data_IF_175682227017
#
_entry.id   IF_175682227017
#
_cell.length_a   1.000
_cell.length_b   1.000
_cell.length_c   1.000
_cell.angle_alpha   90.00
_cell.angle_beta   90.00
_cell.angle_gamma   90.00
#
_symmetry.space_group_name_H-M   'P 1'
#
loop_
_entity.id
_entity.type
_entity.pdbx_description
1 polymer ?
#
# COMPACT_ATOMS: atom_id res chain seq x y z
N UNK A 1 1.80 11.87 -10.47
CA UNK A 1 1.97 12.70 -9.17
C UNK A 1 2.97 13.75 -9.01
N UNK A 2 2.36 15.17 -7.76
CA UNK A 2 3.05 15.63 -7.67
C UNK A 2 3.25 16.10 -5.92
N UNK A 3 4.53 15.53 -5.09
CA UNK A 3 4.20 15.60 -3.72
C UNK A 3 4.37 17.19 -3.39
N UNK A 4 4.90 17.97 -4.15
CA UNK A 4 5.21 19.61 -3.75
C UNK A 4 3.86 20.16 -3.67
N UNK A 5 2.77 19.62 -4.49
CA UNK A 5 1.48 20.52 -4.97
C UNK A 5 1.25 20.47 -3.68
N UNK A 6 0.60 22.06 -3.33
CA UNK A 6 -0.48 22.21 -2.04
C UNK A 6 -1.51 22.35 -2.56
N UNK A 7 -2.51 21.98 -2.74
CA UNK A 7 -4.27 21.53 -3.27
C UNK A 7 -4.74 23.27 -2.49
N UNK A 8 -5.80 23.74 -2.86
CA UNK A 8 -6.41 24.82 -2.74
C UNK A 8 -6.83 24.28 -0.98
N UNK A 9 -6.83 25.46 -0.22
CA UNK A 9 -7.21 25.38 1.38
C UNK A 9 -6.26 24.17 2.09
N UNK A 10 -5.11 23.60 1.63
CA UNK A 10 -3.74 23.02 2.35
C UNK A 10 -3.22 23.96 2.67
N UNK A 11 -2.22 23.70 3.94
CA UNK A 11 -1.38 24.34 4.09
C UNK A 11 -0.03 23.91 4.42
N UNK A 12 1.45 23.84 4.19
CA UNK A 12 2.36 23.10 3.88
C UNK A 12 2.49 23.12 5.80
N UNK A 13 2.13 22.13 6.36
CA UNK A 13 2.42 21.55 7.58
C UNK A 13 3.22 20.76 7.69
N UNK A 14 3.72 21.10 9.34
CA UNK A 14 4.70 19.52 9.38
C UNK A 14 4.69 18.20 8.76
N UNK A 15 2.96 17.98 8.82
CA UNK A 15 3.45 16.41 8.10
C UNK A 15 3.51 16.41 6.39
N UNK A 16 3.34 17.38 6.02
CA UNK A 16 3.39 17.38 4.90
C UNK A 16 5.09 17.27 4.14
N UNK A 17 5.45 18.52 5.13
CA UNK A 17 6.83 18.18 4.91
C UNK A 17 7.72 17.19 5.29
N UNK A 18 7.54 16.42 6.17
CA UNK A 18 7.85 14.33 7.01
C UNK A 18 7.26 13.83 5.50
N UNK A 19 6.59 13.75 4.96
CA UNK A 19 6.20 13.10 3.91
C UNK A 19 6.78 13.26 2.81
N UNK A 20 7.04 14.63 2.24
CA UNK A 20 7.76 14.79 1.35
C UNK A 20 9.48 14.32 1.37
N UNK A 21 10.26 14.86 3.11
CA UNK A 21 11.13 14.48 3.56
C UNK A 21 11.36 12.68 2.97
N UNK A 22 10.37 11.84 3.73
CA UNK A 22 10.19 10.35 3.76
C UNK A 22 10.89 9.71 2.29
N UNK A 23 9.98 10.47 1.31
CA UNK A 23 9.47 10.23 -0.25
C UNK A 23 11.31 10.57 -0.99
N UNK A 24 11.58 11.76 -0.74
CA UNK A 24 12.72 11.91 -0.88
C UNK A 24 13.65 11.15 -0.58
N UNK A 25 14.38 10.42 0.97
CA UNK A 25 14.85 10.07 1.20
C UNK A 25 14.77 8.82 0.80
N UNK A 26 13.64 8.43 0.46
CA UNK A 26 13.84 5.95 -0.10
C UNK A 26 13.78 6.66 -1.80
N UNK A 27 13.99 7.83 -2.12
CA UNK A 27 14.07 7.67 -3.60
C UNK A 27 15.97 8.02 -3.56
N UNK A 28 16.77 8.66 -2.68
CA UNK A 28 18.00 8.46 -2.36
C UNK A 28 18.68 7.35 -1.69
N UNK A 29 18.14 6.55 -0.77
CA UNK A 29 18.82 5.88 0.08
C UNK A 29 18.33 4.70 -0.28
N UNK A 30 19.34 3.54 -0.49
CA UNK A 30 18.90 2.32 -0.34
C UNK A 30 18.69 1.81 0.57
N UNK A 31 17.65 0.41 0.40
CA UNK A 31 16.62 -0.17 1.70
C UNK A 31 17.73 -0.69 3.04
N UNK A 32 18.90 -0.63 2.59
CA UNK A 32 20.19 -1.43 3.98
C UNK A 32 21.07 -0.10 3.98
N UNK A 33 20.70 1.12 4.13
CA UNK A 33 21.16 2.48 4.41
C UNK A 33 20.33 3.72 4.62
N UNK A 34 20.74 3.97 6.13
CA UNK A 34 20.57 4.67 7.55
C UNK A 34 20.75 6.15 6.99
N UNK A 35 20.15 6.61 6.83
CA UNK A 35 19.82 8.57 6.91
C UNK A 35 20.60 8.49 8.45
N UNK A 36 21.72 9.87 8.13
CA UNK A 36 22.21 10.26 9.64
C UNK A 36 21.14 12.01 9.74
N UNK A 37 21.41 12.53 11.34
CA UNK A 37 20.70 13.14 11.74
C UNK A 37 20.71 14.92 10.96
N UNK A 38 22.49 14.85 10.40
CA UNK A 38 22.40 15.91 9.39
C UNK A 38 22.30 16.00 7.87
N UNK A 39 22.02 14.99 7.38
CA UNK A 39 21.11 14.56 6.37
C UNK A 39 19.25 14.95 6.70
N UNK A 40 18.82 14.68 7.65
CA UNK A 40 17.62 14.82 7.69
C UNK A 40 17.61 16.31 7.74
N UNK A 41 18.26 17.50 8.58
CA UNK A 41 17.95 18.50 8.61
C UNK A 41 18.35 19.70 7.49
N UNK A 42 19.26 18.47 7.11
CA UNK A 42 19.49 19.74 5.41
C UNK A 42 18.30 19.78 4.63
N UNK A 43 18.06 18.15 4.57
CA UNK A 43 16.40 18.47 3.66
C UNK A 43 15.01 18.55 4.23
N UNK A 44 15.48 18.98 5.88
CA UNK A 44 14.24 20.00 6.14
C UNK A 44 14.07 21.32 6.03
N UNK A 45 15.81 22.24 5.69
CA UNK A 45 15.95 23.23 5.85
C UNK A 45 15.72 23.80 3.98
N UNK A 46 16.04 22.73 3.45
CA UNK A 46 15.91 22.64 1.82
C UNK A 46 14.59 22.64 1.79
N UNK A 47 13.39 22.18 1.79
CA UNK A 47 11.71 22.20 1.87
C UNK A 47 11.15 23.64 2.64
N UNK A 48 12.29 24.01 3.86
CA UNK A 48 11.15 25.44 4.06
C UNK A 48 11.71 26.17 3.13
N UNK A 49 13.32 26.46 2.75
CA UNK A 49 13.31 27.46 2.02
C UNK A 49 12.97 27.58 0.96
N UNK A 50 12.71 26.17 0.01
CA UNK A 50 12.30 26.06 -1.64
C UNK A 50 10.66 26.91 -0.97
N UNK A 51 9.93 26.38 -0.26
CA UNK A 51 8.79 27.13 0.15
C UNK A 51 8.42 28.17 0.55
N UNK A 52 9.55 29.22 0.78
CA UNK A 52 9.31 30.64 1.13
C UNK A 52 10.10 31.14 -0.39
N UNK A 53 10.89 30.73 -1.10
CA UNK A 53 10.98 30.69 -2.60
C UNK A 53 9.52 30.91 -2.78
N UNK A 54 9.15 29.70 -3.15
CA UNK A 54 7.21 29.72 -3.61
C UNK A 54 6.74 30.84 -3.31
N UNK A 55 6.46 31.01 -2.24
CA UNK A 55 5.88 32.14 -1.54
C UNK A 55 5.58 33.49 -2.27
N UNK A 56 7.33 33.57 -1.94
CA UNK A 56 7.80 34.86 -2.94
C UNK A 56 8.02 34.74 -4.46
N UNK A 57 7.81 33.83 -4.94
CA UNK A 57 7.69 33.74 -6.29
C UNK A 57 6.32 33.20 -6.98
N UNK A 58 5.54 33.88 -7.08
CA UNK A 58 3.87 33.29 -7.67
C UNK A 58 4.00 32.31 -9.11
N UNK A 59 4.34 32.63 -9.69
CA UNK A 59 4.72 32.06 -11.14
C UNK A 59 5.66 30.80 -11.17
N UNK A 60 6.81 30.50 -10.33
CA UNK A 60 6.81 29.37 -9.83
C UNK A 60 5.92 28.26 -9.73
N UNK A 61 6.14 27.39 -10.27
CA UNK A 61 5.25 25.81 -9.88
C UNK A 61 5.45 24.85 -9.26
N UNK A 62 4.76 24.75 -7.97
CA UNK A 62 5.79 23.58 -7.52
C UNK A 62 5.68 21.99 -7.67
N UNK A 63 6.49 21.65 -7.89
CA UNK A 63 6.74 20.20 -8.77
C UNK A 63 8.48 19.55 -8.15
N UNK A 64 8.80 18.39 -8.75
CA UNK A 64 9.95 18.07 -8.22
C UNK A 64 10.66 18.83 -9.15
N UNK A 65 10.94 19.32 -10.72
CA UNK A 65 11.67 19.69 -11.25
C UNK A 65 11.96 21.12 -10.57
N UNK A 66 11.29 22.31 -10.01
CA UNK A 66 11.30 23.25 -9.70
C UNK A 66 11.89 23.13 -8.17
N UNK A 67 11.87 22.32 -7.62
CA UNK A 67 12.69 21.85 -6.25
C UNK A 67 14.44 21.55 -6.72
N UNK A 68 14.25 20.64 -7.65
CA UNK A 68 15.68 20.20 -8.27
C UNK A 68 16.17 21.53 -8.64
N UNK A 69 15.88 22.41 -9.28
CA UNK A 69 16.36 23.95 -9.89
C UNK A 69 16.66 24.71 -8.85
N UNK A 70 15.94 24.79 -7.64
CA UNK A 70 16.41 25.18 -6.47
C UNK A 70 17.33 24.72 -5.52
N UNK A 71 17.72 23.37 -5.64
CA UNK A 71 18.75 22.69 -5.10
C UNK A 71 19.78 23.10 -5.65
N UNK A 72 19.91 23.25 -6.78
CA UNK A 72 21.10 23.14 -7.75
C UNK A 72 21.84 24.61 -7.66
N UNK A 73 20.39 25.72 -8.22
CA UNK A 73 20.83 27.17 -8.14
C UNK A 73 20.81 27.95 -6.53
N UNK A 74 20.43 27.69 -6.00
CA UNK A 74 20.24 28.37 -4.58
C UNK A 74 20.91 27.41 -3.40
N UNK A 75 20.67 25.93 -3.33
CA UNK A 75 20.55 25.96 -1.80
C UNK A 75 22.35 25.30 -1.65
N UNK A 76 22.95 24.82 -2.83
CA UNK A 76 24.24 24.49 -2.97
C UNK A 76 24.93 25.93 -2.41
N UNK A 77 24.57 26.97 -3.00
CA UNK A 77 25.49 28.35 -2.46
C UNK A 77 25.07 28.34 -0.81
N UNK A 78 23.79 28.16 -0.19
CA UNK A 78 23.72 28.10 0.97
C UNK A 78 24.22 27.11 1.96
N UNK A 79 24.05 26.23 1.16
CA UNK A 79 25.20 24.98 2.06
C UNK A 79 26.58 25.64 1.93
N UNK A 80 27.41 25.95 1.44
CA UNK A 80 28.74 26.47 1.49
C UNK A 80 28.89 27.38 2.08
N UNK A 81 27.52 28.50 2.47
CA UNK A 81 27.94 29.66 3.44
C UNK A 81 27.76 28.89 4.72
N UNK A 82 26.69 28.14 5.05
CA UNK A 82 26.86 27.22 6.76
C UNK A 82 28.21 26.49 6.87
N UNK A 83 29.00 26.17 5.56
CA UNK A 83 30.03 25.49 6.08
C UNK A 83 30.00 23.81 6.07
N UNK A 84 28.48 23.72 5.30
CA UNK A 84 28.38 22.17 5.83
C UNK A 84 29.34 21.48 4.84
N UNK A 85 29.58 20.18 5.70
CA UNK A 85 30.65 19.44 4.59
C UNK A 85 29.80 18.09 4.38
N UNK A 86 30.52 17.55 3.25
CA UNK A 86 29.96 16.67 2.24
C UNK A 86 29.79 15.55 2.51
N UNK A 87 30.58 14.83 3.88
CA UNK A 87 30.27 14.11 4.98
C UNK A 87 28.82 14.16 6.02
N UNK A 88 28.37 15.08 6.06
CA UNK A 88 27.25 15.41 6.78
C UNK A 88 25.96 15.80 5.80
N UNK A 89 26.05 16.04 4.62
CA UNK A 89 25.13 15.84 3.86
C UNK A 89 25.81 16.31 2.17
N UNK A 90 25.48 15.07 1.21
CA UNK A 90 26.34 15.05 0.32
C UNK A 90 25.65 15.23 -0.87
N UNK A 91 24.92 16.67 -1.20
CA UNK A 91 24.44 17.39 -2.08
C UNK A 91 24.87 16.96 -3.74
N UNK A 92 25.77 16.45 -3.93
CA UNK A 92 26.36 16.29 -4.97
C UNK A 92 25.37 14.67 -5.58
N UNK A 93 25.88 13.71 -4.35
CA UNK A 93 25.38 13.02 -4.76
C UNK A 93 23.83 12.82 -4.39
N UNK A 94 23.39 13.04 -3.65
CA UNK A 94 22.03 13.57 -3.44
C UNK A 94 21.31 13.94 -5.10
N UNK A 95 21.71 15.12 -5.77
CA UNK A 95 20.80 15.58 -6.83
C UNK A 95 21.50 14.30 -8.36
N UNK A 96 22.61 13.77 -8.21
CA UNK A 96 23.02 12.99 -9.03
C UNK A 96 21.92 11.58 -8.78
N UNK A 97 21.30 11.18 -7.51
CA UNK A 97 20.57 10.05 -7.56
C UNK A 97 19.40 10.30 -8.08
N UNK A 98 18.53 11.60 -7.88
CA UNK A 98 17.97 11.97 -7.92
C UNK A 98 17.67 12.62 -9.70
N UNK A 99 18.46 12.19 -10.05
CA UNK A 99 18.43 12.94 -11.47
C UNK A 99 17.52 12.58 -12.92
N UNK A 100 17.20 11.28 -12.18
CA UNK A 100 16.23 10.06 -13.36
C UNK A 100 14.92 10.84 -12.98
N UNK A 101 14.37 11.67 -11.89
CA UNK A 101 12.92 11.82 -12.07
C UNK A 101 12.97 13.54 -12.04
N UNK A 102 14.01 14.33 -12.54
CA UNK A 102 14.17 15.73 -13.12
C UNK A 102 13.55 15.15 -14.88
N UNK A 103 13.43 16.68 -15.38
CA UNK A 103 12.88 17.00 -16.16
C UNK A 103 14.06 15.88 -17.58
N UNK A 104 13.19 15.34 -18.77
CA UNK A 104 14.21 14.68 -19.49
C UNK A 104 15.15 13.09 -18.84
N UNK A 105 14.73 13.10 -17.51
CA UNK A 105 15.13 11.79 -16.85
C UNK A 105 14.68 10.39 -17.52
N UNK A 106 14.66 9.30 -17.16
CA UNK A 106 13.38 8.51 -17.28
C UNK A 106 12.15 8.26 -16.67
N UNK A 107 12.29 8.33 -15.49
CA UNK A 107 11.12 8.71 -14.58
C UNK A 107 10.74 10.43 -14.48
N UNK A 108 10.36 11.31 -15.27
CA UNK A 108 10.39 12.67 -15.27
C UNK A 108 8.73 12.89 -14.61
N UNK A 109 8.25 11.79 -15.49
CA UNK A 109 6.53 12.05 -15.33
C UNK A 109 6.02 11.35 -13.80
N UNK A 110 6.77 11.08 -12.70
CA UNK A 110 6.63 10.55 -11.66
C UNK A 110 5.92 11.68 -10.45
N UNK A 111 6.67 12.95 -10.61
CA UNK A 111 7.09 13.71 -9.60
C UNK A 111 6.44 15.04 -9.87
N UNK A 112 5.86 15.41 -11.23
CA UNK A 112 6.06 16.23 -11.71
C UNK A 112 4.54 16.87 -12.44
N UNK A 113 3.67 16.05 -12.16
CA UNK A 113 2.24 15.99 -12.40
C UNK A 113 1.76 17.75 -11.66
N UNK A 114 0.82 18.42 -12.79
CA UNK A 114 0.39 20.04 -12.98
C UNK A 114 -0.88 20.13 -12.06
N UNK A 115 -1.42 18.32 -11.87
CA UNK A 115 -2.53 18.73 -10.58
C UNK A 115 -2.49 17.09 -10.01
N UNK A 116 -3.03 16.83 -8.58
CA UNK A 116 -3.09 15.48 -8.23
C UNK A 116 -4.47 15.27 -8.45
N UNK A 117 -4.89 13.44 -9.01
CA UNK A 117 -5.72 13.29 -8.92
C UNK A 117 -7.02 13.55 -7.33
N UNK A 118 -8.03 14.05 -7.38
CA UNK A 118 -8.79 13.92 -6.32
C UNK A 118 -8.96 13.18 -6.07
N UNK A 119 -8.51 12.32 -5.56
CA UNK A 119 -8.70 10.79 -4.59
C UNK A 119 -9.06 10.51 -3.31
N UNK A 120 -9.71 12.27 -2.88
CA UNK A 120 -10.36 11.81 -2.03
C UNK A 120 -12.43 12.09 -1.40
N UNK A 121 -12.37 12.06 -2.67
CA UNK A 121 -13.80 11.42 -3.13
C UNK A 121 -14.02 10.42 -3.41
N UNK A 122 -13.37 10.03 -4.24
CA UNK A 122 -12.96 8.52 -4.85
C UNK A 122 -13.69 7.21 -3.29
N UNK A 123 -14.63 6.64 -3.51
CA UNK A 123 -15.34 5.54 -2.04
C UNK A 123 -13.82 4.51 -3.05
N UNK A 124 -14.03 4.03 -3.97
CA UNK A 124 -13.38 2.61 -3.89
C UNK A 124 -12.15 3.19 -5.08
N UNK A 125 -11.11 2.38 -4.34
CA UNK A 125 -9.82 2.97 -5.22
C UNK A 125 -8.44 1.42 -5.19
N UNK A 126 -8.62 1.46 -6.62
CA UNK A 126 -7.36 -0.10 -6.64
C UNK A 126 -6.33 0.78 -7.26
N UNK A 127 -5.28 0.38 -6.94
CA UNK A 127 -3.94 0.04 -7.26
C UNK A 127 -3.30 -0.86 -8.00
N UNK A 128 -3.08 -1.35 -9.12
CA UNK A 128 -2.65 -2.60 -9.27
C UNK A 128 -1.17 -2.63 -9.78
N UNK A 129 -0.16 -3.21 -8.77
CA UNK A 129 1.40 -2.96 -8.65
C UNK A 129 1.84 -3.89 -9.60
N UNK A 130 1.81 -5.37 -9.96
CA UNK A 130 1.45 -6.65 -10.30
C UNK A 130 2.80 -6.22 -11.80
N UNK A 131 2.69 -5.22 -12.51
CA UNK A 131 3.75 -4.98 -13.90
C UNK A 131 4.99 -4.38 -13.22
N UNK A 132 5.14 -3.80 -11.78
CA UNK A 132 6.23 -2.87 -11.11
C UNK A 132 6.80 -3.75 -9.68
N UNK A 133 6.01 -4.35 -9.47
CA UNK A 133 6.71 -5.10 -8.27
C UNK A 133 7.93 -5.91 -7.78
N UNK A 134 8.85 -5.91 -9.02
CA UNK A 134 10.17 -6.64 -9.18
C UNK A 134 10.84 -5.21 -9.53
N UNK A 135 9.96 -4.17 -9.93
CA UNK A 135 10.89 -2.63 -10.35
C UNK A 135 12.00 -2.07 -9.01
N UNK A 136 12.56 -1.88 -8.68
CA UNK A 136 13.74 -1.94 -7.76
C UNK A 136 13.55 -0.10 -7.04
N UNK A 137 12.77 1.11 -8.46
CA UNK A 137 12.66 2.07 -8.18
C UNK A 137 11.15 2.24 -8.19
N UNK A 138 10.39 2.17 -8.89
CA UNK A 138 8.95 2.39 -9.07
C UNK A 138 8.27 1.29 -7.80
N UNK A 139 8.36 0.47 -7.41
CA UNK A 139 7.61 -0.29 -6.55
C UNK A 139 7.48 0.46 -5.47
N UNK A 140 9.13 1.05 -4.68
CA UNK A 140 8.79 1.67 -3.30
C UNK A 140 8.12 3.12 -3.71
N UNK A 141 8.69 3.81 -4.45
CA UNK A 141 7.76 4.99 -4.15
C UNK A 141 6.17 5.27 -5.09
N UNK A 142 5.88 4.26 -5.91
CA UNK A 142 4.46 4.75 -5.87
C UNK A 142 3.95 3.88 -5.14
N UNK A 143 4.09 2.82 -3.62
CA UNK A 143 3.75 2.12 -2.58
C UNK A 143 3.94 3.32 -1.77
N UNK A 144 4.86 4.46 -1.41
CA UNK A 144 4.75 5.25 -0.65
C UNK A 144 3.75 6.68 -0.97
N UNK A 145 3.85 6.31 -2.06
CA UNK A 145 2.42 7.86 -2.75
C UNK A 145 1.60 6.79 -2.52
N UNK A 146 0.77 5.68 -2.72
CA UNK A 146 -0.34 5.04 -2.29
C UNK A 146 -0.57 5.10 -0.78
N UNK A 147 0.27 5.16 0.42
CA UNK A 147 0.22 5.27 1.82
C UNK A 147 0.01 6.44 1.66
N UNK A 148 0.62 7.69 1.02
CA UNK A 148 0.36 9.15 1.62
C UNK A 148 -1.09 9.59 0.93
N UNK A 149 -1.66 8.57 0.05
CA UNK A 149 -2.86 9.27 -0.53
C UNK A 149 -3.89 8.42 0.50
N UNK A 150 -3.62 7.49 1.23
CA UNK A 150 -4.49 7.06 2.31
C UNK A 150 -4.45 7.64 3.72
N UNK A 151 -3.03 7.84 4.12
CA UNK A 151 -3.13 9.15 5.37
C UNK A 151 -3.34 10.28 5.04
N UNK A 152 -3.86 10.91 4.22
CA UNK A 152 -4.36 12.14 3.82
C UNK A 152 -5.97 11.47 3.77
N UNK A 153 -6.36 10.57 3.27
CA UNK A 153 -7.83 10.28 3.47
C UNK A 153 -8.21 9.84 4.92
N UNK A 154 -7.49 9.38 5.73
CA UNK A 154 -7.79 9.09 7.03
C UNK A 154 -7.70 10.12 7.93
N UNK A 155 -7.05 11.71 7.59
CA UNK A 155 -6.98 12.95 8.59
C UNK A 155 -8.03 13.43 7.66
N UNK A 156 -8.19 13.62 6.81
CA UNK A 156 -9.14 14.51 6.15
C UNK A 156 -10.98 14.40 6.01
N UNK A 157 -11.47 12.58 5.90
CA UNK A 157 -12.84 12.20 6.27
C UNK A 157 -13.15 11.71 7.48
N UNK A 158 -13.11 13.06 8.11
CA UNK A 158 -13.77 12.98 9.13
C UNK A 158 -14.92 11.95 9.50
N UNK A 159 -15.32 11.18 10.72
CA UNK A 159 -16.52 10.27 10.27
C UNK A 159 -16.97 9.59 9.91
N UNK A 160 -15.63 9.53 8.58
CA UNK A 160 -16.31 8.19 7.55
C UNK A 160 -15.58 7.14 7.92
N UNK A 161 -15.57 5.98 8.08
CA UNK A 161 -15.14 4.12 7.69
C UNK A 161 -14.27 4.46 6.39
N UNK A 162 -12.71 3.73 6.81
CA UNK A 162 -12.18 3.93 5.84
C UNK A 162 -11.05 3.09 5.45
N UNK A 163 -11.06 2.28 4.96
CA UNK A 163 -10.21 0.58 4.78
C UNK A 163 -8.80 0.65 3.44
N UNK A 164 -8.16 0.30 4.26
CA UNK A 164 -6.83 -0.04 3.47
C UNK A 164 -6.29 -1.63 3.57
N UNK A 165 -6.43 -2.21 1.85
CA UNK A 165 -6.38 -3.62 1.39
C UNK A 165 -5.05 -4.12 1.33
N UNK A 166 -4.58 -4.70 1.97
CA UNK A 166 -3.10 -4.84 1.29
C UNK A 166 -3.00 -6.19 0.63
N UNK A 167 -2.67 -6.59 -0.40
CA UNK A 167 -2.59 -7.72 -0.56
C UNK A 167 -1.11 -8.33 -1.30
N UNK A 168 -0.75 -9.64 -0.95
CA UNK A 168 0.83 -9.97 -0.91
C UNK A 168 1.31 -8.68 -0.40
N UNK A 169 1.18 -8.58 1.21
CA UNK A 169 2.12 -7.17 2.00
C UNK A 169 3.57 -7.44 2.37
N UNK A 170 3.66 -8.76 2.29
CA UNK A 170 5.39 -9.26 2.34
C UNK A 170 6.22 -8.92 1.62
N UNK A 171 5.99 -7.89 0.11
CA UNK A 171 6.20 -7.68 -0.94
C UNK A 171 6.84 -6.02 -0.90
N UNK A 172 5.75 -5.36 0.32
CA UNK A 172 6.02 -4.21 0.84
C UNK A 172 6.85 -4.05 1.87
N UNK A 173 6.49 -5.36 2.79
CA UNK A 173 7.23 -5.12 4.43
C UNK A 173 8.79 -5.55 3.91
N UNK A 174 9.20 -6.25 3.08
CA UNK A 174 10.15 -6.64 3.32
C UNK A 174 10.81 -5.79 2.89
N UNK A 175 10.52 -4.22 2.29
CA UNK A 175 11.13 -3.15 2.45
C UNK A 175 11.39 -2.06 3.29
N UNK A 176 12.61 -1.59 4.52
CA UNK A 176 12.41 -1.05 5.30
C UNK A 176 11.57 0.24 5.67
N UNK A 177 11.84 1.04 4.65
CA UNK A 177 10.54 2.20 4.71
C UNK A 177 9.65 1.68 4.54
N UNK A 178 9.27 0.87 4.07
CA UNK A 178 7.39 0.24 4.02
C UNK A 178 6.81 -0.13 5.37
N UNK A 179 8.16 -1.19 5.93
CA UNK A 179 7.86 -1.62 7.33
C UNK A 179 7.55 -0.60 8.50
N UNK A 180 8.09 0.72 8.26
CA UNK A 180 7.36 1.88 9.34
C UNK A 180 6.44 2.14 9.03
N UNK A 181 6.19 2.49 7.71
CA UNK A 181 4.67 3.05 7.25
C UNK A 181 3.79 1.68 7.37
N UNK A 182 4.07 0.41 7.58
CA UNK A 182 2.68 -0.64 7.97
C UNK A 182 2.36 -0.60 9.29
N UNK A 183 3.79 -0.32 10.20
CA UNK A 183 3.66 -0.24 11.61
C UNK A 183 3.11 0.77 12.12
N UNK A 184 2.84 1.90 11.79
CA UNK A 184 2.53 3.45 11.93
C UNK A 184 0.84 3.14 11.30
N UNK A 185 0.56 2.43 10.25
CA UNK A 185 -0.80 2.26 10.24
C UNK A 185 -1.33 1.48 11.04
N UNK A 186 -0.85 0.48 11.27
CA UNK A 186 -1.58 -0.75 12.12
C UNK A 186 -1.95 -0.25 13.48
N UNK A 187 -0.80 0.76 14.43
CA UNK A 187 -0.97 1.20 15.37
C UNK A 187 -1.96 2.78 15.44
N UNK A 188 -2.58 3.09 14.30
CA UNK A 188 -2.85 4.61 14.20
C UNK A 188 -4.21 4.39 14.07
N UNK A 189 -4.29 3.64 12.56
CA UNK A 189 -5.75 3.25 11.67
C UNK A 189 -7.14 3.51 12.38
N UNK A 190 -6.78 2.52 13.82
CA UNK A 190 -8.56 2.75 14.41
C UNK A 190 -8.43 4.09 14.82
N UNK A 191 -8.11 5.27 15.39
CA UNK A 191 -8.04 6.53 16.18
C UNK A 191 -8.91 7.30 15.15
N UNK A 192 -8.15 7.02 13.41
CA UNK A 192 -8.96 7.81 12.63
C UNK A 192 -10.41 7.46 11.98
N UNK A 193 -10.88 6.15 12.80
CA UNK A 193 -11.91 5.30 11.96
C UNK A 193 -11.72 4.57 10.61
N UNK A 194 -10.60 3.83 10.73
CA UNK A 194 -9.53 3.24 9.64
C UNK A 194 -9.81 1.69 10.00
N UNK A 195 -9.65 0.76 9.24
CA UNK A 195 -9.37 -0.62 9.54
C UNK A 195 -7.78 -0.58 8.70
N UNK A 196 -7.08 -1.50 8.63
CA UNK A 196 -6.16 -2.00 8.27
C UNK A 196 -5.94 -3.49 8.16
N UNK A 197 -6.00 -3.99 6.50
CA UNK A 197 -6.10 -5.87 6.40
C UNK A 197 -4.96 -6.05 5.38
N UNK A 198 -4.55 -7.22 5.65
CA UNK A 198 -3.10 -7.69 5.21
C UNK A 198 -3.68 -8.78 4.61
N UNK A 199 -3.42 -9.25 3.95
CA UNK A 199 -3.60 -10.27 3.00
C UNK A 199 -2.15 -11.22 2.78
N UNK A 200 -1.95 -12.18 2.78
CA UNK A 200 -0.51 -13.07 2.82
C UNK A 200 -1.38 -14.83 2.10
N UNK A 201 -0.33 -15.33 1.65
CA UNK A 201 -0.30 -16.42 1.05
C UNK A 201 -0.02 -17.67 2.32
N UNK A 202 1.52 -16.68 3.05
CA UNK A 202 1.90 -17.59 4.08
C UNK A 202 2.54 -16.76 4.64
N UNK A 203 2.33 -17.16 6.06
CA UNK A 203 2.78 -16.79 7.49
C UNK A 203 3.82 -16.35 7.54
N UNK A 204 5.06 -17.18 6.82
CA UNK A 204 6.36 -17.07 6.87
C UNK A 204 6.41 -15.80 6.58
N UNK A 205 5.85 -15.21 5.36
CA UNK A 205 6.33 -13.62 4.72
C UNK A 205 6.14 -12.67 5.64
N UNK A 206 5.09 -13.07 6.75
CA UNK A 206 4.76 -11.60 8.08
C UNK A 206 6.16 -11.95 8.97
N UNK A 207 6.67 -12.90 9.23
CA UNK A 207 7.46 -13.15 10.14
C UNK A 207 9.06 -12.55 9.51
N UNK A 208 9.41 -12.66 8.36
CA UNK A 208 10.46 -12.54 7.47
C UNK A 208 11.03 -11.19 8.14
N UNK A 209 9.83 -9.94 8.50
CA UNK A 209 10.28 -8.70 9.01
C UNK A 209 10.09 -8.09 10.87
N UNK A 210 10.92 -8.84 11.86
CA UNK A 210 10.64 -8.47 13.56
C UNK A 210 9.82 -7.56 13.64
N UNK A 211 10.18 -6.60 12.88
CA UNK A 211 9.27 -5.07 13.33
C UNK A 211 8.15 -5.07 13.02
N UNK A 212 7.57 -5.55 11.78
CA UNK A 212 5.95 -5.81 11.26
C UNK A 212 5.65 -7.01 11.70
N UNK A 213 6.22 -8.01 11.89
CA UNK A 213 5.55 -9.29 13.01
C UNK A 213 4.79 -8.78 13.67
N UNK A 214 5.70 -8.23 15.11
CA UNK A 214 5.18 -7.31 16.43
C UNK A 214 4.09 -6.65 16.02
N UNK A 215 4.20 -5.34 14.86
CA UNK A 215 2.70 -4.48 14.67
C UNK A 215 1.98 -4.71 14.21
N UNK A 216 2.45 -5.94 12.84
CA UNK A 216 0.52 -6.90 12.16
C UNK A 216 0.08 -7.07 13.47
N UNK A 217 0.57 -8.35 14.01
CA UNK A 217 -0.18 -9.54 15.12
C UNK A 217 -0.43 -9.29 15.82
N UNK A 218 0.57 -7.71 17.00
CA UNK A 218 -0.17 -7.81 17.87
C UNK A 218 -1.39 -6.46 18.09
N UNK A 219 -1.55 -6.37 16.96
CA UNK A 219 -2.71 -4.71 16.61
C UNK A 219 -3.89 -5.56 15.72
N UNK A 220 -3.61 -6.76 15.38
CA UNK A 220 -5.02 -7.35 14.63
C UNK A 220 -5.79 -8.14 15.45
N UNK A 221 -6.88 -7.52 15.66
CA UNK A 221 -8.00 -8.07 16.52
C UNK A 221 -8.96 -9.13 15.55
N UNK A 222 -8.97 -8.98 14.18
CA UNK A 222 -9.92 -10.25 13.77
C UNK A 222 -8.32 -10.74 12.89
N UNK A 223 -8.42 -12.13 13.35
CA UNK A 223 -7.73 -12.83 12.09
C UNK A 223 -8.54 -13.98 11.60
N UNK A 224 -8.48 -14.03 10.18
CA UNK A 224 -9.36 -14.76 9.30
C UNK A 224 -8.72 -15.75 8.64
N UNK A 225 -8.59 -16.85 8.87
CA UNK A 225 -7.56 -18.31 8.30
C UNK A 225 -8.34 -19.13 7.21
N UNK A 226 -8.24 -19.11 5.75
CA UNK A 226 -8.59 -20.06 5.23
C UNK A 226 -7.99 -21.57 5.46
N UNK A 227 -8.46 -22.39 4.31
CA UNK A 227 -7.77 -23.64 4.75
C UNK A 227 -6.43 -24.04 4.82
N UNK A 228 -5.93 -24.63 5.78
CA UNK A 228 -4.81 -24.68 6.53
C UNK A 228 -3.93 -26.04 5.76
N UNK A 229 -4.62 -26.86 5.38
CA UNK A 229 -4.71 -28.95 5.31
C UNK A 229 -2.80 -28.62 4.81
N UNK A 230 -2.18 -27.71 4.00
CA UNK A 230 -0.74 -27.75 3.62
C UNK A 230 -0.08 -27.80 4.37
N UNK A 231 -0.21 -27.36 5.79
CA UNK A 231 0.57 -26.68 6.61
C UNK A 231 0.51 -27.52 7.89
N UNK A 232 -0.37 -28.10 7.50
CA UNK A 232 -0.61 -29.24 8.94
C UNK A 232 1.03 -29.57 10.10
N UNK A 233 2.01 -30.44 9.29
CA UNK A 233 2.88 -30.60 9.93
C UNK A 233 3.77 -29.46 10.89
N UNK A 234 3.58 -28.11 10.10
CA UNK A 234 4.12 -27.26 10.63
C UNK A 234 2.91 -25.79 11.71
N UNK A 235 1.96 -26.39 11.51
CA UNK A 235 1.05 -25.57 11.94
C UNK A 235 1.06 -25.32 13.78
N UNK A 236 1.89 -25.64 14.43
CA UNK A 236 2.46 -25.64 15.68
C UNK A 236 3.69 -23.74 15.70
N UNK A 237 3.63 -23.48 14.63
CA UNK A 237 4.93 -22.37 14.84
C UNK A 237 3.66 -21.28 14.18
N UNK A 238 2.83 -21.35 13.35
CA UNK A 238 1.50 -20.62 13.06
C UNK A 238 0.69 -20.57 14.39
N UNK A 239 0.34 -21.24 15.26
CA UNK A 239 -0.43 -21.38 16.27
C UNK A 239 0.16 -20.42 17.19
N UNK A 240 1.95 -20.81 17.28
CA UNK A 240 2.45 -19.94 17.89
C UNK A 240 2.59 -18.43 17.77
N UNK A 241 2.87 -18.31 16.50
CA UNK A 241 2.98 -16.67 16.09
C UNK A 241 1.68 -15.92 15.82
N UNK A 242 0.34 -16.78 15.79
CA UNK A 242 -0.97 -16.11 15.97
C UNK A 242 -1.38 -15.97 17.12
N UNK A 243 -0.55 -16.51 18.05
CA UNK A 243 -1.49 -16.85 19.78
C UNK A 243 -2.31 -17.53 19.84
N UNK A 244 -2.70 -18.76 19.07
CA UNK A 244 -4.19 -19.28 18.86
C UNK A 244 -3.90 -20.27 19.83
N UNK A 245 -5.10 -20.81 20.65
CA UNK A 245 -5.31 -21.51 21.49
C UNK A 245 -5.51 -23.24 20.66
N UNK A 246 -5.58 -24.03 21.58
CA UNK A 246 -5.20 -25.70 21.34
C UNK A 246 -6.86 -25.95 20.67
N UNK A 247 -7.87 -25.23 20.85
CA UNK A 247 -9.11 -25.33 20.45
C UNK A 247 -9.26 -24.27 18.76
N UNK A 248 -8.73 -23.83 19.16
CA UNK A 248 -8.44 -22.67 17.87
C UNK A 248 -7.90 -23.25 16.72
N UNK A 249 -6.87 -23.90 17.17
CA UNK A 249 -5.94 -24.94 16.42
C UNK A 249 -6.85 -25.99 15.84
N UNK A 250 -7.52 -26.88 16.64
CA UNK A 250 -8.52 -27.89 15.80
C UNK A 250 -9.56 -27.11 14.69
N UNK A 251 -9.91 -25.97 15.25
CA UNK A 251 -11.09 -25.24 14.58
C UNK A 251 -10.59 -24.95 13.14
N UNK A 252 -9.32 -24.47 12.80
CA UNK A 252 -8.36 -24.04 11.64
C UNK A 252 -8.23 -25.27 10.88
N UNK A 253 -8.00 -26.69 11.05
CA UNK A 253 -7.58 -27.90 10.80
C UNK A 253 -8.74 -28.21 10.55
N UNK A 254 -9.58 -28.05 11.03
CA UNK A 254 -11.26 -28.59 10.41
C UNK A 254 -11.77 -28.08 9.24
N UNK A 255 -11.09 -26.48 8.92
CA UNK A 255 -11.55 -25.94 7.36
C UNK A 255 -11.12 -27.08 6.77
N UNK A 256 -12.99 -27.22 5.91
CA UNK A 256 -12.74 -27.18 4.38
C UNK A 256 -12.79 -29.05 4.91
N UNK A 257 -11.95 -29.96 6.03
CA UNK A 257 -12.55 -31.33 5.75
C UNK A 257 -13.04 -32.24 5.48
N UNK A 258 -14.28 -31.54 5.95
CA UNK A 258 -15.85 -31.94 5.26
C UNK A 258 -16.34 -31.46 4.06
N UNK A 259 -15.48 -31.00 3.13
CA UNK A 259 -15.56 -30.60 1.45
C UNK A 259 -16.73 -31.99 1.44
N UNK A 260 -18.02 -31.78 0.74
CA UNK A 260 -18.29 -32.64 -0.30
C UNK A 260 -18.72 -31.69 -1.72
N UNK A 261 -18.22 -32.23 -2.28
CA UNK A 261 -18.21 -32.12 -3.56
C UNK A 261 -19.54 -31.17 -4.61
N UNK A 262 -20.61 -32.13 -3.72
CA UNK A 262 -21.88 -31.19 -4.34
C UNK A 262 -22.83 -29.62 -3.38
N UNK A 263 -21.86 -29.53 -2.34
CA UNK A 263 -21.62 -27.87 -1.50
C UNK A 263 -21.12 -26.86 -2.26
N UNK A 264 -22.01 -26.03 -2.44
CA UNK A 264 -21.07 -24.65 -2.92
C UNK A 264 -20.82 -23.75 -1.95
N UNK A 265 -20.25 -24.16 -0.86
CA UNK A 265 -19.70 -23.53 0.04
C UNK A 265 -17.87 -23.47 0.36
N UNK A 266 -17.52 -22.91 0.65
CA UNK A 266 -16.25 -22.64 1.39
C UNK A 266 -16.15 -22.54 3.03
N UNK A 267 -15.40 -23.33 4.14
CA UNK A 267 -15.13 -22.78 5.43
C UNK A 267 -14.54 -22.25 5.47
N UNK A 268 -14.44 -20.83 6.44
CA UNK A 268 -13.51 -20.13 6.88
C UNK A 268 -13.46 -20.08 8.16
N UNK A 269 -12.04 -19.79 8.76
CA UNK A 269 -11.94 -19.59 10.54
C UNK A 269 -12.04 -18.20 10.82
N UNK A 270 -12.58 -17.58 11.59
CA UNK A 270 -12.58 -16.19 11.94
C UNK A 270 -12.40 -16.42 13.63
N UNK A 271 -11.03 -15.67 14.00
CA UNK A 271 -11.28 -15.15 15.23
C UNK A 271 -11.16 -13.61 15.44
N UNK A 272 -11.70 -13.40 16.74
CA UNK A 272 -12.27 -11.63 17.09
C UNK A 272 -11.71 -11.88 18.43
N UNK A 273 -10.44 -11.14 18.56
CA UNK A 273 -9.49 -10.46 20.15
C UNK A 273 -9.42 -11.65 20.71
N UNK A 274 -9.42 -13.02 20.04
CA UNK A 274 -9.68 -13.78 21.12
C UNK A 274 -10.26 -14.46 22.13
N UNK A 275 -11.65 -13.59 22.17
CA UNK A 275 -12.87 -13.92 22.55
C UNK A 275 -13.87 -14.60 21.90
N UNK A 276 -14.01 -14.89 20.83
CA UNK A 276 -14.32 -15.21 19.84
C UNK A 276 -14.05 -15.73 18.82
N UNK A 277 -14.15 -17.57 18.97
CA UNK A 277 -13.13 -17.81 17.65
C UNK A 277 -14.32 -19.25 16.84
N UNK A 278 -14.65 -18.92 15.63
CA UNK A 278 -15.86 -20.24 14.82
C UNK A 278 -14.82 -20.42 13.78
N UNK A 279 -15.57 -21.19 12.93
CA UNK A 279 -16.02 -21.87 11.73
C UNK A 279 -17.03 -21.30 10.81
N UNK A 280 -16.76 -20.53 9.91
CA UNK A 280 -18.13 -20.30 9.36
C UNK A 280 -18.31 -20.75 7.72
N UNK A 281 -19.48 -20.79 7.19
CA UNK A 281 -19.57 -21.28 6.19
C UNK A 281 -19.98 -19.60 5.21
N UNK A 282 -18.70 -19.83 3.83
CA UNK A 282 -19.34 -18.78 2.89
C UNK A 282 -19.98 -19.61 1.51
N UNK A 283 -20.75 -18.87 1.32
CA UNK A 283 -21.68 -19.34 -0.34
C UNK A 283 -22.28 -17.98 -0.82
N UNK A 284 -21.55 -18.07 -1.84
CA UNK A 284 -22.08 -17.13 -3.29
C UNK A 284 -22.97 -17.45 -4.04
N UNK A 285 -23.63 -16.56 -4.78
CA UNK A 285 -24.49 -17.04 -6.28
C UNK A 285 -23.41 -17.22 -7.02
N UNK A 286 -24.39 -18.06 -8.20
CA UNK A 286 -23.38 -18.44 -9.66
C UNK A 286 -22.63 -17.18 -10.17
N UNK A 287 -23.62 -15.98 -9.97
CA UNK A 287 -23.21 -14.80 -10.20
C UNK A 287 -22.32 -14.28 -10.14
N UNK A 288 -22.11 -14.13 -8.49
CA UNK A 288 -21.03 -13.72 -7.81
C UNK A 288 -19.45 -14.75 -8.40
N UNK A 289 -19.88 -15.72 -8.19
CA UNK A 289 -18.75 -16.93 -7.99
C UNK A 289 -18.43 -16.37 -9.75
N UNK A 290 -18.72 -16.43 -10.95
CA UNK A 290 -18.86 -16.05 -12.10
C UNK A 290 -18.09 -14.88 -12.18
N UNK A 291 -17.91 -13.56 -11.38
CA UNK A 291 -17.85 -12.37 -11.16
C UNK A 291 -16.36 -12.57 -10.63
N UNK A 292 -15.70 -13.18 -9.79
CA UNK A 292 -14.52 -13.28 -8.56
C UNK A 292 -13.66 -14.33 -9.44
N UNK A 293 -14.07 -15.35 -10.01
CA UNK A 293 -13.32 -16.41 -10.31
C UNK A 293 -12.14 -15.89 -11.36
N UNK A 294 -10.94 -16.40 -10.83
CA UNK A 294 -9.89 -16.71 -11.69
C UNK A 294 -9.46 -17.46 -12.45
N UNK A 295 -10.24 -18.71 -12.74
CA UNK A 295 -10.16 -19.95 -13.48
C UNK A 295 -10.36 -18.99 -15.05
N UNK A 296 -9.34 -19.91 -15.78
CA UNK A 296 -8.69 -19.17 -17.05
C UNK A 296 -10.14 -19.61 -17.89
N UNK A 297 -10.54 -20.72 -18.03
CA UNK A 297 -11.98 -21.39 -18.79
C UNK A 297 -12.73 -20.75 -18.60
N UNK A 298 -13.26 -20.08 -17.14
CA UNK A 298 -14.22 -19.75 -16.61
C UNK A 298 -14.52 -18.36 -17.07
N UNK A 299 -13.18 -17.31 -17.67
CA UNK A 299 -13.26 -16.15 -17.48
C UNK A 299 -13.76 -16.27 -19.42
N UNK A 300 -12.64 -16.93 -19.66
CA UNK A 300 -13.14 -17.13 -20.91
C UNK A 300 -14.62 -16.87 -21.75
N UNK A 301 -15.21 -18.23 -20.34
CA UNK A 301 -16.64 -18.13 -21.09
C UNK A 301 -17.50 -16.51 -20.51
N UNK A 302 -17.28 -16.21 -19.47
CA UNK A 302 -17.59 -15.26 -19.08
C UNK A 302 -17.40 -13.77 -19.96
N UNK A 303 -16.47 -13.88 -20.52
CA UNK A 303 -16.22 -12.59 -21.67
C UNK A 303 -16.93 -12.68 -23.28
N UNK A 304 -16.56 -14.20 -23.50
CA UNK A 304 -17.78 -14.86 -25.03
C UNK A 304 -18.82 -14.24 -24.80
N UNK A 305 -20.13 -14.12 -23.21
CA UNK A 305 -21.18 -14.39 -23.54
C UNK A 305 -20.71 -12.39 -23.10
N UNK A 306 -20.22 -11.54 -22.44
CA UNK A 306 -20.45 -10.06 -22.32
C UNK A 306 -20.12 -10.04 -24.12
N UNK A 307 -19.66 -10.39 -25.11
CA UNK A 307 -19.08 -9.68 -26.75
C UNK A 307 -20.71 -10.07 -27.13
N UNK A 308 -22.29 -11.29 -26.61
CA UNK A 308 -23.04 -11.13 -27.16
C UNK A 308 -23.96 -9.92 -26.68
N UNK A 309 -23.00 -9.28 -25.50
CA UNK A 309 -24.15 -8.26 -25.04
C UNK A 309 -23.48 -7.08 -25.11
N UNK A 310 -22.34 -6.36 -26.52
CA UNK A 310 -21.69 -5.39 -26.76
C UNK A 310 -20.81 -5.06 -25.30
N UNK A 311 -20.12 -5.73 -24.65
CA UNK A 311 -19.30 -6.00 -23.72
C UNK A 311 -20.07 -5.60 -22.67
N UNK A 312 -21.09 -6.04 -22.25
CA UNK A 312 -21.13 -5.56 -20.97
C UNK A 312 -21.61 -6.80 -20.13
N UNK A 313 -20.61 -6.70 -19.24
CA UNK A 313 -19.78 -7.91 -18.44
C UNK A 313 -20.84 -8.68 -17.55
N UNK A 314 -22.22 -7.84 -16.77
CA UNK A 314 -22.96 -7.83 -15.83
C UNK A 314 -24.46 -8.59 -16.72
N UNK A 315 -24.49 -8.52 -18.06
CA UNK A 315 -25.27 -8.93 -18.58
C UNK A 315 -24.69 -10.15 -18.95
N UNK A 316 -23.57 -10.11 -19.56
CA UNK A 316 -23.05 -11.93 -20.40
C UNK A 316 -22.83 -12.38 -18.65
N UNK A 317 -22.22 -12.25 -17.93
CA UNK A 317 -22.43 -12.83 -16.33
C UNK A 317 -23.55 -13.39 -15.76
N UNK A 318 -25.10 -12.51 -15.87
CA UNK A 318 -26.57 -13.31 -15.61
C UNK A 318 -27.10 -13.85 -16.82
N UNK A 319 -26.61 -14.07 -18.10
CA UNK A 319 -26.87 -14.51 -19.14
C UNK A 319 -25.97 -16.06 -19.11
N UNK A 320 -25.00 -16.30 -18.50
CA UNK A 320 -23.89 -17.88 -18.71
C UNK A 320 -24.50 -18.11 -17.10
N UNK A 321 -25.04 -17.91 -16.09
CA UNK A 321 -25.16 -18.46 -14.69
C UNK A 321 -26.74 -19.03 -15.42
N UNK A 322 -27.52 -17.79 -15.91
CA UNK A 322 -28.72 -18.91 -16.20
C UNK A 322 -28.33 -20.27 -17.30
N UNK A 323 -27.68 -20.21 -18.03
CA UNK A 323 -27.43 -21.07 -19.06
C UNK A 323 -27.01 -22.28 -18.18
N UNK A 324 -26.16 -21.80 -17.08
CA UNK A 324 -25.34 -23.04 -16.45
C UNK A 324 -26.27 -23.71 -15.69
N UNK A 325 -27.36 -22.73 -15.21
CA UNK A 325 -28.64 -23.62 -14.20
C UNK A 325 -29.32 -23.89 -14.87
N UNK A 326 -29.40 -24.07 -15.88
CA UNK A 326 -30.38 -25.06 -17.11
C UNK A 326 -29.84 -26.00 -17.99
N UNK A 327 -28.45 -26.74 -17.21
CA UNK A 327 -27.82 -27.26 -18.07
C UNK A 327 -26.96 -27.32 -19.39
N UNK A 328 -27.07 -26.19 -19.68
CA UNK A 328 -26.11 -25.80 -21.12
C UNK A 328 -25.04 -25.42 -20.83
#
# INVERSE_FOLDING_TARGET
FNPFYIGDGDLLDTEKKESIKTLLLALWKKDDETFNRSEYVALSNALQLYYEKLESNKELFPCFDSFYNFLRDDFVSILEGDNVKEKDFDINNFMYVLRPYYKGGEFDYLLNATENLDLLKERFIVFELDNIKDHPILFPVVTIIIMEVFISKMRKLKGIRKMILIEEAWKAIAKEGMAEYIKYLFKTVRKFFGEAIVVTQEVEDIISSPVVKQAIINNSDCKILLDQSKYQNKFDQIQELLGLTEKEKALVLSVNKANDPDKKYKEVFISLGGMESKVYRTEVSLEEYLAYTTEETEKIKVQAYAKKFGGDIKKGIAALALDLRNGN
#
